data_IF_170867470431
#
_entry.id   IF_170867470431
#
_cell.length_a   1.000
_cell.length_b   1.000
_cell.length_c   1.000
_cell.angle_alpha   90.00
_cell.angle_beta   90.00
_cell.angle_gamma   90.00
#
_symmetry.space_group_name_H-M   'P 1'
#
loop_
_entity.id
_entity.type
_entity.pdbx_description
1 polymer ?
#
# COMPACT_ATOMS: atom_id res chain seq x y z
N UNK A 1 14.23 9.02 29.86
CA UNK A 1 15.32 8.22 28.71
C UNK A 1 13.70 7.15 28.01
N UNK A 2 12.70 6.56 29.03
CA UNK A 2 11.17 6.35 28.11
C UNK A 2 10.45 6.98 27.27
N UNK A 3 10.92 8.50 26.90
CA UNK A 3 9.76 9.12 26.02
C UNK A 3 10.42 8.78 24.48
N UNK A 4 11.38 8.49 24.06
CA UNK A 4 12.19 8.55 22.60
C UNK A 4 11.87 7.45 21.51
N UNK A 5 11.75 5.77 22.38
CA UNK A 5 11.86 4.94 21.30
C UNK A 5 10.91 4.31 21.39
N UNK A 6 9.79 4.49 22.13
CA UNK A 6 8.27 3.77 22.52
C UNK A 6 7.27 4.32 21.62
N UNK A 7 6.92 6.18 21.72
CA UNK A 7 6.61 6.65 21.27
C UNK A 7 5.99 6.34 19.58
N UNK A 8 7.27 6.26 18.97
CA UNK A 8 7.38 5.68 17.50
C UNK A 8 6.85 4.61 17.25
N UNK A 9 6.71 3.26 17.98
CA UNK A 9 6.37 2.26 17.80
C UNK A 9 5.06 2.30 18.43
N UNK A 10 4.38 2.50 19.09
CA UNK A 10 3.14 2.61 19.32
C UNK A 10 2.33 3.31 18.54
N UNK A 11 2.70 4.83 17.94
CA UNK A 11 1.83 5.51 17.30
C UNK A 11 1.68 4.39 15.62
N UNK A 12 2.63 3.85 15.16
CA UNK A 12 2.51 3.39 14.10
C UNK A 12 1.71 2.09 14.20
N UNK A 13 1.58 1.02 15.37
CA UNK A 13 0.96 -0.01 15.36
C UNK A 13 -0.66 0.50 15.70
N UNK A 14 -0.95 1.47 16.36
CA UNK A 14 -2.10 1.39 17.43
C UNK A 14 -3.00 2.39 16.72
N UNK A 15 -2.87 3.79 15.59
CA UNK A 15 -3.18 4.18 14.98
C UNK A 15 -4.07 3.42 13.34
N UNK A 16 -3.41 3.04 13.02
CA UNK A 16 -3.79 2.30 11.83
C UNK A 16 -4.65 0.65 12.34
N UNK A 17 -4.34 0.34 13.62
CA UNK A 17 -5.69 -0.79 13.86
C UNK A 17 -6.64 -0.61 14.76
N UNK A 18 -6.58 1.02 15.47
CA UNK A 18 -7.88 1.37 16.22
C UNK A 18 -8.26 1.84 14.80
N UNK A 19 -8.25 2.45 14.16
CA UNK A 19 -9.40 3.11 12.81
C UNK A 19 -9.69 1.95 12.10
N UNK A 20 -8.91 0.84 11.98
CA UNK A 20 -9.25 -0.57 11.01
C UNK A 20 -10.74 -0.69 11.67
N UNK A 21 -10.44 -0.98 13.00
CA UNK A 21 -11.48 -1.89 13.65
C UNK A 21 -12.95 -0.50 14.03
N UNK A 22 -12.57 0.71 14.15
CA UNK A 22 -13.61 2.09 14.22
C UNK A 22 -14.50 2.23 12.43
N UNK A 23 -13.71 1.72 11.58
CA UNK A 23 -14.23 1.83 10.19
C UNK A 23 -15.02 0.45 10.26
N UNK A 24 -14.70 -0.54 10.66
CA UNK A 24 -15.15 -1.90 10.62
C UNK A 24 -16.69 -2.11 11.06
N UNK A 25 -16.66 -1.43 12.61
CA UNK A 25 -17.78 -1.30 12.87
C UNK A 25 -18.99 0.18 12.58
N UNK A 26 -18.39 0.65 12.12
CA UNK A 26 -19.14 2.24 11.43
C UNK A 26 -19.36 1.90 9.81
N UNK A 27 -19.09 0.38 8.86
CA UNK A 27 -19.66 -0.31 7.87
C UNK A 27 -19.26 0.58 6.85
N UNK A 28 -17.94 0.87 6.95
CA UNK A 28 -17.45 1.96 6.21
C UNK A 28 -16.84 1.29 4.45
N UNK A 29 -17.67 1.62 3.30
CA UNK A 29 -17.33 0.31 2.46
C UNK A 29 -15.78 0.14 2.24
N UNK A 30 -14.89 0.54 2.37
CA UNK A 30 -13.68 0.15 2.26
C UNK A 30 -12.62 0.65 3.36
N UNK A 31 -13.01 -0.03 4.11
CA UNK A 31 -12.50 0.22 5.75
C UNK A 31 -10.82 0.09 5.94
N UNK A 32 -10.49 -0.54 4.50
CA UNK A 32 -8.80 -1.05 4.63
C UNK A 32 -8.10 0.27 4.41
N UNK A 33 -8.57 1.30 3.25
CA UNK A 33 -7.67 2.07 2.26
C UNK A 33 -7.50 3.02 3.65
N UNK A 34 -8.27 3.73 4.63
CA UNK A 34 -7.43 4.43 5.44
C UNK A 34 -6.47 4.19 6.34
N UNK A 35 -6.73 2.80 7.09
CA UNK A 35 -5.43 2.56 7.63
C UNK A 35 -4.04 2.03 7.14
N UNK A 36 -4.33 1.93 6.05
CA UNK A 36 -3.27 1.14 4.87
C UNK A 36 -2.55 3.07 4.72
N UNK A 37 -3.25 3.39 4.57
CA UNK A 37 -2.64 5.20 4.56
C UNK A 37 -2.08 5.90 5.47
N UNK A 38 -2.61 5.52 6.41
CA UNK A 38 -2.09 6.09 8.48
C UNK A 38 -0.88 5.36 8.01
N UNK A 39 -0.80 4.42 8.14
CA UNK A 39 0.58 3.56 7.82
C UNK A 39 2.01 4.19 7.03
N UNK A 40 1.57 4.26 5.67
CA UNK A 40 2.15 4.81 4.52
C UNK A 40 2.71 6.67 5.41
N UNK A 41 1.79 7.22 5.56
CA UNK A 41 1.70 8.46 6.46
C UNK A 41 3.40 8.89 7.42
N UNK A 42 2.64 7.87 8.43
CA UNK A 42 3.62 7.78 9.59
C UNK A 42 4.76 7.49 9.58
N UNK A 43 5.07 6.32 8.16
CA UNK A 43 6.24 6.05 8.03
C UNK A 43 7.28 6.77 6.83
N UNK A 44 6.50 7.73 6.38
CA UNK A 44 7.15 8.55 5.84
C UNK A 44 7.30 10.14 5.96
N UNK A 45 5.99 10.78 6.36
CA UNK A 45 5.80 12.03 6.95
C UNK A 45 6.81 13.00 7.99
N UNK A 46 7.55 13.46 8.47
CA UNK A 46 8.22 13.53 9.50
C UNK A 46 7.17 14.05 10.55
N UNK A 47 7.09 14.06 11.64
CA UNK A 47 6.39 14.80 12.69
C UNK A 47 6.23 15.90 13.09
N UNK A 48 7.20 16.76 12.17
CA UNK A 48 6.51 18.29 12.20
C UNK A 48 6.70 18.30 10.17
N UNK A 49 5.47 17.98 9.77
CA UNK A 49 5.63 18.01 8.49
C UNK A 49 5.36 19.58 7.86
N UNK A 50 6.72 20.06 6.76
CA UNK A 50 6.08 21.59 6.35
C UNK A 50 4.28 21.49 6.00
N UNK A 51 4.12 22.76 6.12
CA UNK A 51 2.58 23.08 5.08
C UNK A 51 2.11 22.69 4.32
N UNK A 52 3.23 22.92 2.91
CA UNK A 52 3.28 22.77 1.75
C UNK A 52 3.36 21.32 1.22
N UNK A 53 3.45 20.46 2.25
CA UNK A 53 3.54 18.92 1.32
C UNK A 53 2.24 18.80 1.87
N UNK A 54 2.08 19.12 3.02
CA UNK A 54 0.35 18.27 3.23
C UNK A 54 -0.57 19.21 2.19
N UNK A 55 -0.42 20.23 2.07
CA UNK A 55 -1.34 20.81 0.91
C UNK A 55 -0.87 20.17 -0.32
N UNK A 56 0.43 19.99 -0.83
CA UNK A 56 0.78 19.51 -2.18
C UNK A 56 0.24 17.68 -1.94
N UNK A 57 0.20 17.23 -0.87
CA UNK A 57 -0.46 15.67 -0.76
C UNK A 57 -1.75 15.57 -1.33
N UNK A 58 -2.62 16.61 -0.34
CA UNK A 58 -4.49 16.68 -0.58
C UNK A 58 -4.32 17.58 -2.14
N UNK A 59 -3.33 18.23 -2.64
CA UNK A 59 -4.00 18.89 -4.14
C UNK A 59 -3.95 17.40 -4.87
N UNK A 60 -2.32 16.80 -4.91
CA UNK A 60 -2.48 15.83 -5.35
C UNK A 60 -3.42 14.30 -5.55
N UNK A 61 -3.62 14.65 -4.50
CA UNK A 61 -4.90 13.28 -3.95
C UNK A 61 -6.31 13.69 -4.78
N UNK A 62 -6.57 14.68 -4.61
CA UNK A 62 -7.86 15.70 -5.28
C UNK A 62 -7.90 15.28 -6.80
N UNK A 63 -6.43 15.87 -7.51
CA UNK A 63 -6.15 15.85 -8.83
C UNK A 63 -6.35 14.44 -9.25
N UNK A 64 -5.55 13.15 -8.58
CA UNK A 64 -5.68 12.13 -8.78
C UNK A 64 -7.09 11.20 -8.58
N UNK A 65 -7.95 11.56 -7.54
CA UNK A 65 -8.98 10.62 -7.51
C UNK A 65 -10.20 11.05 -8.38
N UNK A 66 -10.66 12.50 -8.61
CA UNK A 66 -11.16 13.02 -8.97
C UNK A 66 -11.01 12.88 -11.08
N UNK A 67 -9.90 13.60 -10.85
CA UNK A 67 -9.45 13.14 -12.50
C UNK A 67 -9.72 11.84 -13.01
N UNK A 68 -8.75 10.90 -12.21
CA UNK A 68 -8.95 9.80 -12.46
C UNK A 68 -10.32 9.18 -13.28
N UNK A 69 -11.64 9.43 -11.85
CA UNK A 69 -13.13 9.42 -12.73
C UNK A 69 -13.30 10.36 -13.41
N UNK A 70 -13.23 10.83 -13.77
CA UNK A 70 -13.54 11.93 -15.04
C UNK A 70 -12.94 11.18 -15.94
N UNK A 71 -11.28 10.66 -15.96
CA UNK A 71 -10.95 10.01 -17.40
C UNK A 71 -11.62 8.90 -17.29
N UNK A 72 -12.08 7.85 -16.16
CA UNK A 72 -12.55 6.81 -16.42
C UNK A 72 -13.94 7.10 -17.05
N UNK A 73 -14.68 8.53 -17.07
CA UNK A 73 -15.97 8.45 -17.23
C UNK A 73 -15.96 8.91 -19.05
N UNK A 74 -14.87 9.83 -19.05
CA UNK A 74 -14.88 10.21 -20.50
C UNK A 74 -14.74 8.96 -21.54
N UNK A 75 -13.87 8.35 -20.80
CA UNK A 75 -13.48 7.26 -22.04
C UNK A 75 -13.95 5.85 -21.76
N UNK A 76 -15.20 6.07 -20.86
CA UNK A 76 -15.87 4.38 -20.43
C UNK A 76 -16.99 4.12 -22.29
N UNK A 77 -16.77 4.46 -22.91
CA UNK A 77 -16.84 3.98 -24.68
C UNK A 77 -15.82 3.62 -25.36
N UNK A 78 -14.51 4.21 -24.95
CA UNK A 78 -13.71 3.76 -25.93
C UNK A 78 -12.34 3.38 -24.90
N UNK A 79 -11.85 1.74 -24.97
CA UNK A 79 -11.22 1.03 -24.05
C UNK A 79 -9.51 1.40 -24.21
N UNK A 80 -9.55 1.82 -25.74
CA UNK A 80 -8.38 2.01 -26.49
C UNK A 80 -8.08 3.72 -25.52
N UNK A 81 -8.77 4.42 -25.85
CA UNK A 81 -8.86 5.66 -24.99
C UNK A 81 -8.38 5.88 -23.50
N UNK A 82 -8.92 4.86 -23.02
CA UNK A 82 -8.92 4.81 -21.32
C UNK A 82 -7.43 4.16 -21.22
N UNK A 83 -6.80 3.21 -22.52
CA UNK A 83 -5.88 2.21 -21.97
C UNK A 83 -4.55 3.24 -22.40
N UNK A 84 -4.58 4.56 -23.35
CA UNK A 84 -3.63 5.50 -23.64
C UNK A 84 -3.41 6.13 -22.15
N UNK A 85 -4.57 6.94 -21.88
CA UNK A 85 -4.49 7.62 -20.55
C UNK A 85 -3.95 6.86 -19.75
N UNK A 86 -4.14 5.82 -19.27
CA UNK A 86 -3.17 4.80 -17.86
C UNK A 86 -2.20 4.82 -18.41
N UNK A 87 -1.38 4.94 -19.96
CA UNK A 87 -0.16 4.38 -19.93
C UNK A 87 0.52 5.86 -19.90
N UNK A 88 0.00 6.93 -20.14
CA UNK A 88 0.61 8.32 -20.18
C UNK A 88 0.97 8.01 -18.80
N UNK A 89 -0.39 8.12 -17.68
CA UNK A 89 -0.01 8.27 -15.99
C UNK A 89 0.87 7.59 -15.99
N UNK A 90 0.96 5.96 -16.02
CA UNK A 90 2.65 5.29 -15.72
C UNK A 90 3.62 6.27 -16.26
N UNK A 91 3.92 6.00 -17.29
CA UNK A 91 4.65 6.54 -18.36
C UNK A 91 5.01 8.06 -17.34
N UNK A 92 4.61 8.89 -16.79
CA UNK A 92 4.73 10.44 -16.20
C UNK A 92 5.42 9.48 -14.90
N UNK A 93 4.54 8.78 -13.91
CA UNK A 93 4.50 7.95 -12.56
C UNK A 93 6.05 7.38 -12.49
N UNK A 94 6.50 6.08 -13.53
CA UNK A 94 7.86 5.98 -13.07
C UNK A 94 8.99 6.67 -13.82
N UNK A 95 9.12 7.75 -15.22
CA UNK A 95 9.57 8.95 -14.96
C UNK A 95 10.02 9.75 -13.76
N UNK A 96 9.11 10.28 -12.95
CA UNK A 96 8.99 10.83 -12.30
C UNK A 96 9.68 9.84 -10.84
N UNK A 97 9.52 8.65 -10.36
CA UNK A 97 9.55 7.92 -9.79
C UNK A 97 11.05 7.58 -9.98
N UNK A 98 11.83 7.50 -11.37
CA UNK A 98 13.47 7.32 -11.71
C UNK A 98 14.23 8.55 -11.50
N UNK A 99 13.83 9.61 -11.19
CA UNK A 99 14.20 10.91 -11.34
C UNK A 99 14.39 10.89 -9.41
N UNK A 100 13.22 10.54 -8.36
CA UNK A 100 13.38 10.64 -7.21
C UNK A 100 12.75 9.24 -6.88
N UNK A 101 13.66 8.34 -6.29
CA UNK A 101 12.75 6.67 -6.33
C UNK A 101 11.75 7.14 -4.74
N UNK A 102 11.98 7.80 -3.87
CA UNK A 102 11.02 7.72 -2.76
C UNK A 102 9.66 8.95 -2.93
N UNK A 103 10.12 9.32 -4.25
CA UNK A 103 8.53 10.14 -4.70
C UNK A 103 6.98 10.09 -3.93
N UNK A 104 6.91 10.40 -3.14
CA UNK A 104 5.70 9.94 -2.48
C UNK A 104 4.42 10.35 -3.55
N UNK A 105 4.68 11.31 -4.37
CA UNK A 105 3.32 11.75 -5.37
C UNK A 105 3.46 10.37 -6.66
N UNK A 106 4.52 10.21 -6.94
CA UNK A 106 4.42 9.22 -8.06
C UNK A 106 3.66 7.85 -7.47
N UNK A 107 4.04 7.80 -6.07
CA UNK A 107 3.59 6.13 -5.92
C UNK A 107 2.21 6.11 -5.45
N UNK A 108 1.77 7.27 -4.81
CA UNK A 108 0.17 7.57 -4.75
C UNK A 108 -0.32 7.60 -6.06
N UNK A 109 0.34 8.28 -7.17
CA UNK A 109 -0.63 7.99 -8.35
C UNK A 109 -0.39 7.05 -8.89
N UNK A 110 0.56 6.09 -9.18
CA UNK A 110 0.13 4.45 -9.29
C UNK A 110 -0.76 4.22 -8.44
N UNK A 111 -0.73 3.88 -6.68
CA UNK A 111 -1.57 3.02 -6.36
C UNK A 111 -2.90 3.71 -6.78
N UNK A 112 -3.27 4.47 -6.63
CA UNK A 112 -4.77 5.63 -7.10
C UNK A 112 -5.10 5.17 -8.50
N UNK A 113 -4.20 4.98 -9.06
CA UNK A 113 -4.69 4.74 -10.70
C UNK A 113 -4.67 3.35 -11.02
N UNK A 114 -3.97 2.31 -10.36
CA UNK A 114 -4.21 0.76 -10.21
C UNK A 114 -6.03 0.83 -9.84
N UNK A 115 -6.01 1.26 -7.97
CA UNK A 115 -7.47 1.00 -7.47
C UNK A 115 -8.23 1.32 -8.32
N UNK A 116 -8.30 2.74 -8.90
CA UNK A 116 -9.30 3.04 -10.17
C UNK A 116 -9.42 2.11 -10.96
N UNK A 117 -8.81 1.49 -11.62
CA UNK A 117 -8.69 0.94 -12.81
C UNK A 117 -9.62 -0.40 -12.10
N UNK A 118 -8.64 -1.24 -11.54
CA UNK A 118 -9.23 -2.52 -10.98
C UNK A 118 -10.96 -2.24 -10.27
N UNK A 119 -10.91 -1.69 -9.21
CA UNK A 119 -12.36 -1.11 -8.95
C UNK A 119 -13.82 -0.92 -9.65
N UNK A 120 -12.96 -0.36 -11.19
CA UNK A 120 -13.99 0.20 -12.03
C UNK A 120 -14.66 -0.84 -13.11
N UNK A 121 -13.32 -2.11 -13.73
CA UNK A 121 -13.56 -2.59 -14.55
C UNK A 121 -13.63 -4.11 -13.71
N UNK A 122 -13.50 -4.41 -12.92
CA UNK A 122 -13.59 -5.76 -11.75
C UNK A 122 -14.83 -5.86 -10.64
N UNK A 123 -14.88 -4.72 -10.60
CA UNK A 123 -16.10 -5.15 -9.50
C UNK A 123 -17.05 -4.09 -9.46
N UNK A 124 -17.09 -3.64 -10.72
CA UNK A 124 -18.71 -2.89 -11.28
C UNK A 124 -19.35 -2.05 -10.52
N UNK A 125 -17.98 -1.68 -9.48
CA UNK A 125 -18.20 -0.22 -8.63
C UNK A 125 -18.85 0.71 -9.66
N UNK A 126 -20.40 1.45 -8.96
CA UNK A 126 -20.37 2.85 -9.44
C UNK A 126 -18.83 4.09 -9.05
N UNK A 127 -18.70 4.23 -10.40
CA UNK A 127 -17.27 4.95 -10.48
C UNK A 127 -17.27 6.59 -10.12
N UNK A 128 -18.70 6.77 -9.85
CA UNK A 128 -19.22 8.23 -9.48
C UNK A 128 -19.05 8.19 -8.10
N UNK A 129 -19.36 7.23 -7.55
CA UNK A 129 -18.72 7.07 -5.61
C UNK A 129 -17.37 7.14 -5.15
N UNK A 130 -16.26 6.75 -5.62
CA UNK A 130 -14.88 6.32 -5.69
C UNK A 130 -14.20 7.06 -5.15
N UNK A 131 -14.08 8.40 -6.01
CA UNK A 131 -13.04 9.53 -5.59
C UNK A 131 -13.93 10.00 -4.39
N UNK A 132 -14.50 9.79 -3.86
CA UNK A 132 -15.13 10.61 -2.69
C UNK A 132 -14.84 9.49 -1.61
N UNK A 133 -14.72 8.35 -1.64
CA UNK A 133 -14.61 7.10 -0.26
C UNK A 133 -13.17 7.23 -1.07
N UNK A 134 -12.26 7.21 -1.88
CA UNK A 134 -10.81 7.12 -1.70
C UNK A 134 -10.29 8.72 -1.12
N UNK A 135 -11.17 9.86 -1.17
CA UNK A 135 -10.45 11.24 -0.98
C UNK A 135 -11.09 11.00 0.62
N UNK A 136 -11.88 10.90 0.89
CA UNK A 136 -12.38 10.44 2.59
C UNK A 136 -11.20 9.72 3.46
N UNK A 137 -11.03 8.35 2.92
CA UNK A 137 -10.05 7.22 3.25
C UNK A 137 -9.17 7.91 3.91
N UNK A 138 -8.07 8.73 2.52
CA UNK A 138 -7.08 9.48 2.62
C UNK A 138 -7.27 10.56 3.68
N UNK A 139 -8.14 11.38 3.75
CA UNK A 139 -8.47 12.76 4.65
C UNK A 139 -8.27 11.98 5.83
N UNK A 140 -9.20 11.32 6.32
CA UNK A 140 -9.11 10.72 7.52
C UNK A 140 -7.71 9.85 8.29
N UNK A 141 -6.76 9.71 7.39
CA UNK A 141 -5.64 8.93 7.34
C UNK A 141 -4.57 10.00 7.66
N UNK A 142 -4.74 11.19 6.93
CA UNK A 142 -4.17 12.08 7.13
C UNK A 142 -4.42 13.22 8.27
N UNK A 143 -5.55 13.28 9.14
CA UNK A 143 -6.06 13.75 10.03
C UNK A 143 -5.58 13.07 11.38
N UNK A 144 -6.07 11.50 11.39
CA UNK A 144 -5.16 10.74 12.36
C UNK A 144 -3.73 10.69 12.24
N UNK A 145 -3.14 11.02 11.44
CA UNK A 145 -1.85 10.85 11.52
C UNK A 145 -1.44 12.31 11.80
N UNK A 146 -1.89 13.23 11.75
CA UNK A 146 -1.61 14.93 12.47
C UNK A 146 -1.89 14.62 13.89
N UNK A 147 -3.38 14.06 14.45
CA UNK A 147 -3.21 13.56 15.53
C UNK A 147 -2.46 13.07 16.42
N UNK A 148 -2.32 12.02 15.67
CA UNK A 148 -1.05 11.08 16.48
C UNK A 148 0.27 11.74 16.51
N UNK A 149 0.62 12.81 15.46
CA UNK A 149 1.75 13.30 16.16
C UNK A 149 2.10 14.21 16.94
N UNK A 150 0.64 14.88 16.88
CA UNK A 150 0.63 16.18 18.25
C UNK A 150 0.70 15.29 19.82
N UNK A 151 -0.17 13.82 19.24
CA UNK A 151 -0.59 13.03 21.12
C UNK A 151 1.12 12.48 21.40
N UNK A 152 1.56 11.67 20.02
CA UNK A 152 2.82 11.28 20.20
C UNK A 152 4.25 11.21 19.73
N UNK A 153 4.90 12.88 20.39
CA UNK A 153 5.75 12.99 19.34
C UNK A 153 6.92 12.35 19.37
N UNK A 154 7.60 12.32 18.42
CA UNK A 154 8.25 11.39 18.66
C UNK A 154 9.10 10.66 16.70
N UNK A 155 10.27 10.55 16.12
CA UNK A 155 10.89 10.22 15.10
C UNK A 155 11.30 8.83 14.87
N UNK A 156 11.02 8.15 14.07
CA UNK A 156 11.38 6.90 13.76
C UNK A 156 12.98 7.11 13.60
N UNK A 157 13.88 7.53 14.50
CA UNK A 157 15.49 7.95 14.76
C UNK A 157 16.23 6.48 14.19
N UNK A 158 15.70 5.29 14.83
CA UNK A 158 16.15 3.86 14.90
C UNK A 158 15.65 3.41 13.47
N UNK A 159 15.07 3.73 12.46
CA UNK A 159 14.93 3.31 11.33
C UNK A 159 15.85 3.59 10.51
N UNK A 160 17.01 2.97 9.48
CA UNK A 160 17.83 3.13 8.21
C UNK A 160 16.99 3.99 7.34
N UNK A 161 16.82 5.29 7.34
CA UNK A 161 16.40 6.05 5.94
C UNK A 161 17.08 5.52 4.63
N UNK A 162 16.18 5.20 3.63
CA UNK A 162 17.02 4.12 2.57
C UNK A 162 17.64 5.44 1.98
N UNK A 163 19.05 5.69 1.99
CA UNK A 163 19.59 6.81 1.02
C UNK A 163 19.18 6.12 -0.31
N UNK A 164 19.02 7.57 -0.77
CA UNK A 164 18.45 7.76 -1.49
C UNK A 164 19.11 7.36 -2.84
N UNK A 165 18.92 6.31 -4.06
CA UNK A 165 19.21 5.68 -5.10
C UNK A 165 19.78 7.33 -5.76
N UNK A 166 21.36 7.25 -5.97
CA UNK A 166 21.30 8.11 -6.70
C UNK A 166 21.43 8.18 -8.35
N UNK A 167 20.31 9.05 -8.73
CA UNK A 167 19.87 8.67 -10.04
C UNK A 167 20.37 8.25 -11.47
N UNK A 168 20.04 7.42 -11.55
CA UNK A 168 20.40 6.88 -12.93
C UNK A 168 19.71 7.67 -13.90
N UNK A 169 20.50 7.97 -14.77
CA UNK A 169 19.88 9.33 -15.84
C UNK A 169 18.42 7.97 -16.44
N UNK A 170 17.12 8.73 -16.00
CA UNK A 170 16.32 7.72 -16.61
C UNK A 170 16.00 7.92 -17.75
N UNK A 171 16.44 7.28 -19.37
CA UNK A 171 15.71 7.13 -20.21
C UNK A 171 14.21 7.16 -20.75
N UNK A 172 13.38 8.63 -20.86
CA UNK A 172 11.86 8.07 -20.95
C UNK A 172 11.88 6.89 -21.81
N UNK A 173 12.56 6.10 -22.60
CA UNK A 173 12.53 5.31 -23.37
C UNK A 173 12.07 3.64 -22.22
N UNK A 174 12.94 3.90 -20.89
CA UNK A 174 12.76 2.46 -20.41
C UNK A 174 11.14 2.92 -19.30
N UNK A 175 10.94 4.12 -19.09
CA UNK A 175 9.84 4.54 -17.82
C UNK A 175 8.54 3.75 -19.38
N UNK A 176 8.70 4.31 -20.87
CA UNK A 176 7.63 3.95 -21.96
C UNK A 176 7.49 2.35 -21.96
N UNK A 177 8.57 1.55 -21.55
CA UNK A 177 8.50 -0.19 -21.82
C UNK A 177 7.85 -0.33 -20.27
N UNK A 178 8.20 0.12 -18.69
CA UNK A 178 7.65 -0.37 -17.73
C UNK A 178 6.11 -0.32 -18.25
N UNK A 179 5.66 1.37 -18.38
CA UNK A 179 4.45 1.31 -18.73
C UNK A 179 3.53 0.63 -18.96
N UNK A 180 4.45 0.54 -20.59
CA UNK A 180 3.61 -0.72 -21.46
C UNK A 180 3.17 -1.71 -21.25
N UNK A 181 4.11 -2.38 -20.37
CA UNK A 181 4.48 -3.59 -19.63
C UNK A 181 2.80 -3.96 -18.41
N UNK A 182 3.47 -2.26 -17.44
CA UNK A 182 1.93 -2.18 -16.57
C UNK A 182 0.99 -2.28 -17.28
N UNK A 183 0.03 -1.63 -18.22
CA UNK A 183 -0.65 -1.86 -18.85
C UNK A 183 -0.92 -3.20 -19.32
N UNK A 184 -0.31 -3.88 -20.31
CA UNK A 184 -0.70 -5.59 -20.09
C UNK A 184 -0.44 -6.73 -19.47
N UNK A 185 -0.02 -5.98 -17.88
CA UNK A 185 -0.54 -6.76 -17.01
C UNK A 185 -1.62 -6.63 -16.23
N UNK A 186 -1.71 -5.70 -16.05
CA UNK A 186 -3.17 -5.03 -15.51
C UNK A 186 -4.51 -5.31 -16.82
N UNK A 187 -4.36 -5.26 -17.97
CA UNK A 187 -5.48 -6.39 -18.52
C UNK A 187 -5.34 -7.43 -18.39
N UNK A 188 -4.43 -8.55 -18.38
CA UNK A 188 -4.11 -9.51 -18.22
C UNK A 188 -4.64 -10.19 -16.89
N UNK A 189 -4.60 -9.08 -16.15
CA UNK A 189 -5.34 -9.26 -14.85
C UNK A 189 -6.49 -8.93 -14.48
N UNK A 190 -7.01 -8.13 -14.85
CA UNK A 190 -8.68 -8.04 -14.90
C UNK A 190 -9.50 -9.17 -15.53
N UNK A 191 -9.00 -9.17 -17.04
CA UNK A 191 -9.73 -10.49 -18.04
C UNK A 191 -9.83 -11.94 -17.05
N UNK A 192 -8.55 -12.09 -15.96
CA UNK A 192 -8.82 -13.51 -15.27
C UNK A 192 -9.73 -13.46 -14.49
N UNK A 193 -9.94 -11.98 -13.74
CA UNK A 193 -11.25 -11.47 -12.73
C UNK A 193 -10.40 -12.25 -11.11
N UNK A 194 -9.59 -12.26 -10.98
CA UNK A 194 -8.80 -12.93 -9.46
C UNK A 194 -9.17 -11.66 -8.60
N UNK A 195 -9.67 -12.68 -7.44
CA UNK A 195 -10.03 -11.60 -6.61
C UNK A 195 -8.70 -11.16 -5.54
N UNK A 196 -7.33 -11.20 -6.38
CA UNK A 196 -5.87 -10.69 -5.70
C UNK A 196 -5.55 -9.63 -6.87
N UNK A 197 -6.35 -9.71 -7.95
CA UNK A 197 -5.89 -8.64 -9.01
C UNK A 197 -5.29 -7.03 -8.42
N UNK A 198 -5.59 -6.59 -7.61
CA UNK A 198 -5.10 -5.33 -7.04
C UNK A 198 -3.79 -5.66 -6.31
N UNK A 199 -3.65 -6.28 -5.55
CA UNK A 199 -2.60 -6.57 -4.98
C UNK A 199 -1.40 -7.05 -5.79
N UNK A 200 -1.81 -7.87 -6.53
CA UNK A 200 -0.40 -8.79 -7.62
C UNK A 200 -0.07 -6.82 -8.36
N UNK A 201 -0.83 -6.28 -9.15
CA UNK A 201 -1.02 -5.20 -9.85
C UNK A 201 -0.24 -4.13 -8.82
N UNK A 202 -0.21 -3.78 -7.63
CA UNK A 202 0.59 -3.08 -6.90
C UNK A 202 1.86 -3.76 -6.88
N UNK A 203 2.03 -4.62 -6.41
CA UNK A 203 3.62 -5.27 -6.12
C UNK A 203 3.73 -5.19 -7.51
N UNK A 204 3.22 -5.86 -8.76
CA UNK A 204 3.89 -5.37 -10.13
C UNK A 204 4.66 -4.03 -10.38
N UNK A 205 3.71 -2.81 -10.17
CA UNK A 205 4.11 -1.94 -10.13
C UNK A 205 5.47 -0.83 -9.21
N UNK A 206 4.98 -1.31 -8.16
CA UNK A 206 6.45 -1.48 -6.93
C UNK A 206 7.50 -2.24 -7.75
N UNK A 207 7.73 -3.32 -8.52
CA UNK A 207 8.90 -3.52 -8.59
C UNK A 207 9.30 -2.77 -10.02
N UNK A 208 8.15 -2.57 -10.83
CA UNK A 208 8.58 -1.48 -12.00
C UNK A 208 9.64 -0.45 -11.81
N UNK A 209 8.77 0.20 -10.39
CA UNK A 209 9.62 1.73 -9.85
C UNK A 209 11.21 1.51 -9.63
N UNK A 210 11.93 0.40 -9.37
CA UNK A 210 12.75 0.10 -9.29
C UNK A 210 14.00 0.20 -10.47
N UNK A 211 14.95 1.31 -9.96
CA UNK A 211 15.86 1.66 -11.32
C UNK A 211 16.91 0.51 -11.71
N UNK A 212 17.22 -0.80 -10.98
CA UNK A 212 18.12 -1.38 -11.20
C UNK A 212 17.66 -2.79 -10.88
N UNK A 213 18.31 -3.26 -11.89
CA UNK A 213 17.96 -5.27 -11.69
C UNK A 213 18.94 -5.52 -10.40
N UNK A 214 19.55 -5.47 -9.57
CA UNK A 214 20.53 -5.61 -8.53
C UNK A 214 19.90 -5.09 -7.15
N UNK A 215 18.75 -4.09 -7.00
CA UNK A 215 17.96 -4.05 -5.97
C UNK A 215 17.09 -4.96 -6.14
N UNK A 216 16.59 -5.69 -7.42
CA UNK A 216 15.87 -6.42 -7.37
C UNK A 216 15.57 -7.80 -6.71
N UNK A 217 16.48 -8.57 -6.36
CA UNK A 217 16.95 -9.47 -5.49
C UNK A 217 16.57 -9.29 -4.11
N UNK A 218 17.10 -8.00 -3.30
CA UNK A 218 17.03 -7.74 -2.13
C UNK A 218 15.38 -7.39 -2.04
N UNK A 219 15.05 -6.91 -3.21
CA UNK A 219 13.13 -6.55 -2.89
C UNK A 219 12.27 -7.69 -2.80
N UNK A 220 12.67 -8.63 -4.08
CA UNK A 220 11.51 -10.02 -3.85
C UNK A 220 11.82 -10.61 -2.28
N UNK A 221 13.06 -10.86 -2.13
CA UNK A 221 13.67 -11.64 -1.08
C UNK A 221 12.74 -10.60 0.65
N UNK A 222 12.72 -9.23 0.36
CA UNK A 222 12.49 -8.53 1.65
C UNK A 222 10.63 -8.84 1.31
N UNK A 223 10.63 -8.52 0.35
CA UNK A 223 8.42 -8.92 0.15
C UNK A 223 8.01 -10.11 0.27
N UNK A 224 8.81 -11.21 0.15
CA UNK A 224 8.60 -12.53 0.68
C UNK A 224 8.98 -12.71 1.89
N UNK A 225 9.61 -12.57 2.55
CA UNK A 225 9.53 -12.36 4.27
C UNK A 225 8.71 -11.60 5.17
N UNK A 226 8.61 -10.43 4.54
CA UNK A 226 7.77 -9.28 5.12
C UNK A 226 6.44 -9.99 5.11
N UNK A 227 5.53 -10.85 4.01
CA UNK A 227 4.68 -11.28 3.78
C UNK A 227 4.65 -12.56 4.46
N UNK A 228 5.31 -13.06 4.75
CA UNK A 228 5.29 -14.53 5.68
C UNK A 228 5.48 -14.31 6.63
N UNK A 229 6.27 -13.30 7.59
CA UNK A 229 6.18 -12.78 8.58
C UNK A 229 5.04 -11.88 9.24
N UNK A 230 4.41 -11.37 8.16
CA UNK A 230 2.88 -10.79 8.59
C UNK A 230 2.21 -12.12 8.80
N UNK A 231 2.24 -13.24 7.41
CA UNK A 231 0.77 -13.92 7.68
C UNK A 231 1.21 -15.10 9.03
N UNK A 232 2.26 -14.92 9.63
CA UNK A 232 2.71 -15.63 10.96
C UNK A 232 2.61 -15.03 12.07
N UNK A 233 2.16 -13.64 12.02
CA UNK A 233 2.19 -12.21 12.90
C UNK A 233 0.43 -12.59 13.27
N UNK A 234 -0.23 -12.83 11.89
CA UNK A 234 -1.28 -12.84 11.80
C UNK A 234 -2.42 -13.72 12.21
N UNK A 235 -1.52 -15.01 12.38
CA UNK A 235 -2.76 -16.55 12.77
C UNK A 235 -3.02 -16.55 14.18
N UNK A 236 -2.31 -15.87 15.09
CA UNK A 236 -3.19 -16.47 16.29
C UNK A 236 -4.44 -15.09 16.47
N UNK A 237 -4.40 -14.26 15.48
CA UNK A 237 -5.68 -13.46 15.55
C UNK A 237 -6.82 -13.97 14.28
N UNK A 238 -6.37 -14.62 13.55
CA UNK A 238 -6.97 -16.42 12.59
C UNK A 238 -7.33 -16.92 13.23
N UNK A 239 -6.69 -17.32 14.34
CA UNK A 239 -7.50 -18.56 15.46
C UNK A 239 -8.70 -17.84 16.10
N UNK A 240 -8.40 -17.00 16.64
CA UNK A 240 -9.47 -16.26 17.65
C UNK A 240 -10.57 -15.72 16.92
N UNK A 241 -10.77 -15.03 15.90
CA UNK A 241 -11.82 -14.62 14.97
C UNK A 241 -12.37 -16.81 14.43
N UNK A 242 -11.78 -17.06 14.57
CA UNK A 242 -12.11 -18.66 14.31
C UNK A 242 -12.71 -19.26 15.44
N UNK A 243 -12.26 -18.93 16.24
CA UNK A 243 -13.02 -19.30 17.80
C UNK A 243 -14.37 -18.35 18.39
N UNK A 244 -14.92 -17.23 17.61
CA UNK A 244 -15.72 -16.62 17.68
C UNK A 244 -15.50 -15.60 18.86
N UNK A 245 -13.82 -15.54 19.14
CA UNK A 245 -13.69 -14.31 20.56
C UNK A 245 -14.07 -13.19 20.00
N UNK A 246 -14.81 -12.67 20.85
CA UNK A 246 -15.39 -10.69 20.81
C UNK A 246 -14.31 -9.81 20.48
N UNK A 247 -15.04 -8.78 19.60
CA UNK A 247 -14.08 -8.02 18.44
C UNK A 247 -12.58 -7.01 19.63
N UNK A 248 -13.15 -7.16 20.55
CA UNK A 248 -12.33 -6.12 21.65
C UNK A 248 -10.91 -6.78 22.25
N UNK A 249 -11.03 -8.80 22.35
CA UNK A 249 -10.36 -9.29 22.19
C UNK A 249 -9.59 -9.63 21.23
N UNK A 250 -10.22 -9.57 20.14
CA UNK A 250 -9.20 -9.80 18.99
C UNK A 250 -8.54 -8.35 18.35
N UNK A 251 -9.26 -7.24 18.70
CA UNK A 251 -8.41 -5.63 18.83
C UNK A 251 -7.04 -6.00 19.35
N UNK A 252 -7.48 -6.22 20.77
CA UNK A 252 -6.31 -6.00 21.85
C UNK A 252 -4.84 -6.83 21.43
N UNK A 253 -5.36 -8.48 20.70
CA UNK A 253 -4.34 -9.17 20.38
C UNK A 253 -3.93 -8.78 19.19
N UNK A 254 -4.25 -7.77 18.66
CA UNK A 254 -3.93 -7.76 17.18
C UNK A 254 -2.69 -6.34 17.48
N UNK A 255 -3.06 -5.79 18.43
CA UNK A 255 -2.43 -4.63 18.80
C UNK A 255 -1.06 -5.25 19.25
N UNK A 256 -1.11 -5.58 20.39
CA UNK A 256 -0.03 -6.99 21.01
C UNK A 256 0.85 -7.30 19.89
N UNK A 257 0.36 -8.11 18.82
CA UNK A 257 1.48 -8.82 17.92
C UNK A 257 1.75 -7.67 16.91
N UNK A 258 1.32 -6.84 16.58
CA UNK A 258 1.17 -5.19 15.93
C UNK A 258 2.49 -5.02 16.53
N UNK A 259 2.44 -4.81 17.85
CA UNK A 259 3.92 -3.96 18.82
C UNK A 259 5.30 -4.91 18.72
N UNK A 260 4.90 -6.26 18.71
CA UNK A 260 6.13 -7.58 18.68
C UNK A 260 6.50 -7.08 17.34
N UNK A 261 5.71 -7.50 16.15
CA UNK A 261 5.94 -7.18 14.85
C UNK A 261 7.38 -6.33 14.38
N UNK A 262 6.59 -4.76 15.09
CA UNK A 262 7.41 -3.46 15.50
C UNK A 262 8.45 -3.55 15.46
N UNK A 263 8.84 -4.13 17.00
CA UNK A 263 10.18 -4.38 17.41
C UNK A 263 10.60 -5.31 16.73
N UNK A 264 10.12 -6.28 17.12
CA UNK A 264 10.66 -7.29 16.05
C UNK A 264 11.98 -6.50 14.21
N UNK A 265 11.02 -6.09 13.76
CA UNK A 265 11.92 -5.30 12.85
C UNK A 265 12.75 -4.42 12.72
N UNK A 266 12.34 -3.39 14.07
CA UNK A 266 13.95 -2.46 14.61
C UNK A 266 14.94 -3.28 14.86
N UNK A 267 14.80 -4.44 15.78
CA UNK A 267 15.71 -5.30 16.32
C UNK A 267 16.55 -6.30 15.35
N UNK A 268 16.21 -6.16 14.06
CA UNK A 268 16.60 -6.82 12.66
C UNK A 268 16.86 -5.32 11.67
N UNK A 269 17.37 -4.05 12.07
CA UNK A 269 17.25 -3.26 11.55
C UNK A 269 17.22 -2.88 10.11
N UNK A 270 15.63 -3.01 9.83
CA UNK A 270 15.03 -2.99 8.85
C UNK A 270 14.90 -1.48 8.25
N UNK A 271 15.35 -1.46 7.23
CA UNK A 271 15.14 -0.50 6.41
C UNK A 271 13.79 0.26 6.23
N UNK A 272 13.69 1.28 6.24
CA UNK A 272 12.28 1.94 6.64
C UNK A 272 11.05 1.39 5.35
N UNK A 273 11.41 1.06 4.19
CA UNK A 273 10.48 0.50 2.84
C UNK A 273 10.07 -0.74 3.43
N UNK A 274 11.09 -1.64 4.20
CA UNK A 274 10.49 -3.20 5.05
C UNK A 274 9.35 -2.92 5.69
N UNK A 275 10.02 -2.12 6.30
CA UNK A 275 9.02 -1.61 7.87
C UNK A 275 8.05 -1.39 7.74
N UNK A 276 7.61 -0.50 6.71
CA UNK A 276 6.56 0.13 6.53
C UNK A 276 5.43 -1.42 5.41
N UNK A 277 6.09 -1.70 4.58
CA UNK A 277 5.72 -3.09 3.82
C UNK A 277 4.78 -3.97 5.16
N UNK A 278 5.78 -4.57 6.06
CA UNK A 278 5.64 -5.16 6.93
C UNK A 278 4.62 -4.62 7.98
N UNK A 279 4.12 -3.90 8.14
CA UNK A 279 2.96 -3.50 9.06
C UNK A 279 1.66 -2.80 8.33
N UNK A 280 1.65 -2.59 6.78
CA UNK A 280 0.69 -2.65 6.25
C UNK A 280 0.38 -3.99 5.74
N UNK A 281 0.88 -4.94 5.12
CA UNK A 281 0.44 -6.16 4.92
C UNK A 281 -0.18 -7.00 6.46
N UNK A 282 0.52 -6.24 7.92
CA UNK A 282 -0.31 -7.00 8.91
C UNK A 282 -1.80 -6.48 9.05
N UNK A 283 -1.55 -5.29 8.58
CA UNK A 283 -3.17 -4.22 8.88
C UNK A 283 -4.02 -5.07 7.92
N UNK A 284 -3.58 -5.41 6.91
CA UNK A 284 -4.35 -5.91 5.37
C UNK A 284 -4.51 -7.15 6.02
N UNK A 285 -4.22 -7.97 6.97
CA UNK A 285 -4.08 -9.33 7.18
C UNK A 285 -5.17 -9.41 7.84
N UNK A 286 -4.87 -8.91 9.29
CA UNK A 286 -5.56 -8.40 10.27
C UNK A 286 -6.85 -8.24 9.77
N UNK A 287 -7.09 -7.34 8.81
CA UNK A 287 -8.69 -7.03 8.14
C UNK A 287 -9.38 -8.43 7.49
N UNK A 288 -8.40 -9.14 6.85
CA UNK A 288 -8.95 -10.41 6.43
C UNK A 288 -9.26 -11.06 7.22
N UNK A 289 -8.62 -11.42 8.48
CA UNK A 289 -8.96 -12.26 9.58
C UNK A 289 -10.21 -11.91 9.99
N UNK A 290 -10.42 -10.60 10.64
CA UNK A 290 -11.44 -10.00 10.78
C UNK A 290 -13.49 -10.25 10.02
N UNK A 291 -13.04 -10.03 8.55
CA UNK A 291 -13.71 -10.06 7.47
C UNK A 291 -14.20 -11.54 7.09
N UNK A 292 -13.27 -12.19 6.89
CA UNK A 292 -13.48 -14.01 6.79
C UNK A 292 -12.76 -15.05 7.94
N UNK A 293 -14.33 -15.31 8.40
CA UNK A 293 -14.20 -15.94 9.86
C UNK A 293 -13.89 -17.48 9.37
N UNK A 294 -13.01 -17.76 10.47
CA UNK A 294 -12.69 -19.68 10.37
C UNK A 294 -11.60 -19.59 9.09
N UNK A 295 -11.47 -20.92 8.84
CA UNK A 295 -10.47 -21.54 8.06
C UNK A 295 -10.38 -20.79 6.60
N UNK A 296 -11.12 -20.14 5.90
CA UNK A 296 -11.22 -19.18 5.05
C UNK A 296 -10.38 -17.93 4.74
N UNK A 297 -9.96 -17.83 5.88
CA UNK A 297 -9.38 -16.40 6.71
C UNK A 297 -7.61 -17.10 6.30
N UNK A 298 -7.22 -18.73 6.83
CA UNK A 298 -6.04 -19.18 6.51
C UNK A 298 -5.67 -19.34 5.27
N UNK A 299 -6.64 -19.38 4.30
CA UNK A 299 -6.83 -19.86 3.00
C UNK A 299 -6.40 -18.60 2.27
N UNK A 300 -6.94 -17.58 2.47
CA UNK A 300 -6.88 -16.18 2.25
C UNK A 300 -5.20 -15.57 2.03
N UNK A 301 -4.94 -15.60 3.25
CA UNK A 301 -3.24 -15.85 3.63
C UNK A 301 -2.45 -16.60 2.67
N UNK A 302 -2.53 -17.61 2.33
CA UNK A 302 -2.09 -18.63 1.51
C UNK A 302 -1.92 -18.10 -0.16
N UNK A 303 -3.28 -17.60 0.05
CA UNK A 303 -3.71 -16.93 -1.25
C UNK A 303 -2.58 -15.87 -1.76
N UNK A 304 -2.58 -15.10 -0.63
CA UNK A 304 -2.16 -13.73 -0.83
C UNK A 304 -0.46 -14.05 -1.06
N UNK A 305 0.33 -14.83 -0.04
CA UNK A 305 1.66 -15.43 0.00
C UNK A 305 1.91 -15.62 -1.83
N UNK A 306 1.04 -16.43 -2.04
CA UNK A 306 1.17 -17.39 -4.01
C UNK A 306 0.66 -16.02 -4.63
N UNK A 307 -0.19 -15.30 -4.28
CA UNK A 307 -0.25 -13.58 -5.33
C UNK A 307 0.87 -13.04 -5.97
N UNK A 308 1.23 -12.78 -4.47
CA UNK A 308 2.83 -11.88 -4.46
C UNK A 308 4.20 -12.73 -5.39
N UNK A 309 4.00 -13.93 -4.73
CA UNK A 309 5.22 -14.52 -5.31
C UNK A 309 5.15 -14.70 -7.09
N UNK A 310 3.49 -14.56 -7.73
CA UNK A 310 3.43 -14.73 -8.96
C UNK A 310 3.93 -13.40 -9.32
N UNK A 311 3.19 -12.39 -8.87
CA UNK A 311 3.52 -10.34 -9.39
C UNK A 311 5.20 -10.20 -9.19
N UNK A 312 5.95 -11.09 -8.56
CA UNK A 312 7.61 -10.95 -8.01
C UNK A 312 7.89 -11.73 -9.67
N UNK A 313 7.44 -13.01 -10.03
CA UNK A 313 8.17 -13.74 -11.24
C UNK A 313 7.37 -12.68 -12.36
N UNK A 314 6.60 -12.17 -12.62
CA UNK A 314 5.81 -11.61 -13.62
C UNK A 314 6.89 -10.24 -13.51
N UNK A 315 6.96 -9.66 -12.42
CA UNK A 315 7.79 -8.10 -12.31
C UNK A 315 8.89 -8.26 -12.74
N UNK A 316 9.72 -9.18 -12.46
CA UNK A 316 10.84 -9.90 -12.87
C UNK A 316 11.16 -10.68 -13.95
N UNK A 317 10.52 -10.94 -15.06
CA UNK A 317 10.22 -11.61 -16.29
C UNK A 317 10.60 -9.99 -16.76
N UNK A 318 9.75 -9.09 -16.56
CA UNK A 318 9.31 -8.05 -17.24
C UNK A 318 10.64 -7.06 -17.02
N UNK A 319 11.49 -7.30 -16.06
CA UNK A 319 12.66 -6.26 -15.88
C UNK A 319 13.81 -7.11 -16.68
N UNK A 320 13.66 -8.05 -16.86
CA UNK A 320 14.61 -9.18 -17.68
C UNK A 320 14.41 -8.75 -19.40
N UNK A 321 13.36 -8.71 -19.60
CA UNK A 321 12.73 -7.83 -20.81
C UNK A 321 13.65 -6.48 -21.96
N UNK A 322 13.26 -5.85 -20.54
CA UNK A 322 13.48 -4.48 -20.69
C UNK A 322 15.48 -4.01 -20.50
#
# INVERSE_FOLDING_TARGET
MFRSCVNPIVKIVFAPILLLFYLKVTGHPLPILAPMFVVILLTTIPSKPPMSLVVQLVVVLLLMSFGMVFVVQMFAGSPTGFALVCWGIFTWSYHRSHHNPQDIISNLALIVLIIATVVSKQMHFPIAGLPLIIFQAFALALVVTLAVHILLPGDLQDIKRDEPAQGIKSHLRVAMLKATAMCLVLVALIGIGSSQTMLIAITVSSMLKLPLIDHQKDYVYQRLITTATGILFTIPTMLLCGFGAPEWVVMGVSLFLGIQLACYAIRRDAHAAIYQLLLTNFVVLTYQAIKNVGLDSFSSGIMRLASISIAIFIGALILRLI
#
